data_IF_970189116023
#
_entry.id   IF_970189116023
#
_cell.length_a   1.000
_cell.length_b   1.000
_cell.length_c   1.000
_cell.angle_alpha   90.00
_cell.angle_beta   90.00
_cell.angle_gamma   90.00
#
_symmetry.space_group_name_H-M   'P 1'
#
loop_
_entity.id
_entity.type
_entity.pdbx_description
1 polymer ?
#
# COMPACT_ATOMS: atom_id res chain seq x y z
N UNK A 1 -9.16 -7.49 5.30
CA UNK A 1 -9.42 -7.40 4.00
C UNK A 1 -7.69 -6.87 3.92
N UNK A 2 -7.27 -7.22 2.66
CA UNK A 2 -5.80 -6.79 2.43
C UNK A 2 -5.79 -5.78 1.47
N UNK A 3 -5.01 -4.71 1.34
CA UNK A 3 -4.86 -3.18 0.61
C UNK A 3 -3.41 -3.71 -0.20
N UNK A 4 -3.32 -3.41 -1.16
CA UNK A 4 -2.44 -2.48 -1.88
C UNK A 4 -2.62 -0.96 -1.39
N UNK A 5 -1.04 -0.79 -1.23
CA UNK A 5 -0.80 1.04 -1.14
C UNK A 5 -0.08 1.52 -2.18
N UNK A 6 -0.58 2.00 -2.73
CA UNK A 6 0.94 3.38 -4.06
C UNK A 6 0.71 3.88 -3.05
N UNK A 7 2.09 4.37 -3.05
CA UNK A 7 2.76 5.51 -2.28
C UNK A 7 4.15 6.41 -2.79
N UNK A 8 4.89 7.38 -2.90
CA UNK A 8 5.77 7.96 -2.61
C UNK A 8 6.44 7.93 -1.11
N UNK A 9 7.83 8.17 -1.58
CA UNK A 9 8.58 8.18 -0.49
C UNK A 9 8.61 9.07 1.12
N UNK A 10 8.30 10.04 -0.03
CA UNK A 10 7.65 11.09 1.13
C UNK A 10 7.05 12.55 0.31
N UNK A 11 6.50 13.48 1.62
CA UNK A 11 5.61 14.50 1.25
C UNK A 11 6.13 15.58 0.33
N UNK A 12 7.78 15.95 0.84
CA UNK A 12 8.68 16.73 0.49
C UNK A 12 8.62 16.85 -1.65
N UNK A 13 8.89 15.60 -2.06
CA UNK A 13 9.37 15.70 -3.18
C UNK A 13 7.88 15.85 -4.21
N UNK A 14 7.94 16.51 -5.42
CA UNK A 14 7.47 16.13 -6.56
C UNK A 14 6.82 14.72 -6.88
N UNK A 15 5.91 14.41 -6.86
CA UNK A 15 5.41 13.03 -7.23
C UNK A 15 5.93 12.56 -8.53
N UNK A 16 6.85 11.36 -8.87
CA UNK A 16 6.90 11.31 -10.13
C UNK A 16 5.96 9.83 -10.40
N UNK A 17 5.77 9.29 -11.15
CA UNK A 17 5.06 7.97 -12.04
C UNK A 17 6.55 7.00 -11.83
N UNK A 18 7.24 7.10 -12.38
CA UNK A 18 8.40 6.13 -11.94
C UNK A 18 9.14 5.73 -10.77
N UNK A 19 8.49 6.30 -9.38
CA UNK A 19 8.93 6.20 -8.19
C UNK A 19 7.73 5.99 -7.42
N UNK A 20 6.66 5.55 -8.21
CA UNK A 20 5.75 5.09 -7.15
C UNK A 20 5.98 3.63 -6.55
N UNK A 21 6.07 3.18 -5.11
CA UNK A 21 6.36 2.27 -4.58
C UNK A 21 4.90 1.57 -4.18
N UNK A 22 4.94 0.13 -3.83
CA UNK A 22 3.80 -0.22 -3.35
C UNK A 22 4.22 -1.08 -2.02
N UNK A 23 2.95 -1.04 -0.87
CA UNK A 23 3.02 -2.41 0.10
C UNK A 23 1.62 -2.71 0.00
N UNK A 24 1.83 -3.98 1.08
CA UNK A 24 0.48 -4.70 1.16
C UNK A 24 0.43 -4.65 2.72
N UNK A 25 -0.88 -4.36 3.32
CA UNK A 25 -1.35 -4.30 4.49
C UNK A 25 -2.77 -5.13 4.71
N UNK A 26 -2.46 -5.59 5.72
CA UNK A 26 -4.17 -5.68 6.29
C UNK A 26 -4.62 -4.93 7.43
N UNK A 27 -5.78 -4.88 7.11
CA UNK A 27 -6.79 -3.43 7.97
C UNK A 27 -8.17 -3.79 7.40
N UNK A 28 -8.92 -3.43 8.73
CA UNK A 28 -10.44 -3.98 8.24
C UNK A 28 -11.46 -3.07 7.33
N UNK A 29 -10.81 -1.58 7.27
CA UNK A 29 -10.98 -0.73 6.06
C UNK A 29 -10.04 -0.29 5.44
N UNK A 30 -9.91 0.20 4.12
CA UNK A 30 -9.03 1.77 3.86
C UNK A 30 -9.00 3.00 4.52
N UNK A 31 -9.90 3.10 5.33
CA UNK A 31 -9.97 4.32 6.15
C UNK A 31 -8.41 4.23 6.73
N UNK A 32 -8.96 2.78 8.16
CA UNK A 32 -7.92 2.08 8.66
C UNK A 32 -6.20 2.09 8.34
N UNK A 33 -6.52 1.35 7.03
CA UNK A 33 -5.15 1.12 6.04
C UNK A 33 -4.52 2.46 6.10
N UNK A 34 -5.03 3.94 5.51
CA UNK A 34 -4.66 5.18 5.46
C UNK A 34 -4.05 5.55 6.59
N UNK A 35 -4.79 5.12 7.69
CA UNK A 35 -4.56 5.67 9.28
C UNK A 35 -2.98 5.20 10.02
N UNK A 36 -3.17 4.08 9.43
CA UNK A 36 -1.94 3.28 10.05
C UNK A 36 -0.59 3.40 9.21
N UNK A 37 -0.38 3.13 7.92
CA UNK A 37 0.69 3.74 7.03
C UNK A 37 1.09 5.48 7.14
N UNK A 38 0.04 6.25 7.44
CA UNK A 38 0.22 7.55 7.64
C UNK A 38 0.94 8.01 9.32
N UNK A 39 0.53 6.87 10.35
CA UNK A 39 0.72 7.12 11.58
C UNK A 39 2.39 6.45 11.73
N UNK A 40 2.72 5.50 10.81
CA UNK A 40 4.04 4.74 10.72
C UNK A 40 5.25 5.17 9.95
N UNK A 41 5.16 6.19 8.85
CA UNK A 41 5.56 6.34 7.71
C UNK A 41 5.41 7.38 7.35
N UNK A 42 6.75 8.46 7.03
CA UNK A 42 6.72 9.77 6.22
C UNK A 42 5.86 9.95 4.54
N UNK A 43 5.41 8.54 4.40
CA UNK A 43 4.92 8.51 3.24
C UNK A 43 3.82 9.21 2.29
N UNK A 44 4.14 9.44 1.37
CA UNK A 44 2.54 10.16 0.51
C UNK A 44 1.73 8.88 -0.24
N UNK A 45 0.41 9.01 0.41
CA UNK A 45 -0.13 7.68 -0.24
C UNK A 45 -1.02 7.93 -1.75
N UNK A 46 -0.37 7.80 -2.34
CA UNK A 46 -1.47 7.74 -4.07
C UNK A 46 -2.99 7.08 -4.07
N UNK A 47 -2.77 6.43 -3.57
CA UNK A 47 -3.77 4.96 -3.56
C UNK A 47 -4.05 4.01 -3.03
N UNK A 48 -5.23 3.33 -2.66
CA UNK A 48 -5.49 2.34 -1.78
C UNK A 48 -6.63 1.07 -2.00
N UNK A 49 -6.01 0.53 -2.96
CA UNK A 49 -7.03 -0.66 -3.45
C UNK A 49 -6.56 -1.91 -2.76
N UNK A 50 -8.15 -2.24 -2.78
CA UNK A 50 -8.29 -3.51 -1.65
C UNK A 50 -8.32 -4.50 -3.06
N UNK A 51 -7.52 -5.78 -2.84
CA UNK A 51 -7.42 -6.92 -3.31
C UNK A 51 -8.48 -8.14 -2.59
N UNK A 52 -9.06 -8.60 -3.53
CA UNK A 52 -9.90 -9.50 -3.34
C UNK A 52 -10.34 -10.82 -4.06
N UNK A 53 -10.52 -11.90 -3.91
CA UNK A 53 -11.17 -13.34 -5.19
C UNK A 53 -9.22 -13.36 -5.76
N UNK A 54 -10.03 -13.69 -7.02
CA UNK A 54 -8.43 -13.52 -8.29
C UNK A 54 -7.40 -13.00 -8.16
N UNK A 55 -7.71 -11.54 -7.77
CA UNK A 55 -6.62 -10.16 -7.79
C UNK A 55 -5.71 -10.59 -6.42
N UNK A 56 -6.59 -10.73 -5.65
CA UNK A 56 -5.09 -11.32 -4.42
C UNK A 56 -4.79 -12.61 -4.72
N UNK A 57 -5.69 -13.50 -4.93
CA UNK A 57 -4.80 -14.58 -5.52
C UNK A 57 -3.54 -14.96 -6.51
N UNK A 58 -3.49 -13.56 -7.51
CA UNK A 58 -2.55 -13.64 -8.82
C UNK A 58 -1.29 -12.49 -7.88
N UNK A 59 -1.54 -11.46 -6.86
CA UNK A 59 -0.89 -11.28 -6.68
C UNK A 59 0.06 -11.40 -5.48
N UNK A 60 -0.41 -12.62 -4.69
CA UNK A 60 0.46 -13.38 -4.11
C UNK A 60 1.40 -14.56 -4.57
N UNK A 61 1.20 -14.96 -5.82
CA UNK A 61 2.60 -15.18 -6.45
C UNK A 61 3.18 -14.55 -6.99
N UNK A 62 3.29 -13.07 -6.92
CA UNK A 62 4.42 -12.12 -7.10
C UNK A 62 5.78 -12.56 -6.21
N UNK A 63 6.83 -12.61 -6.50
CA UNK A 63 7.91 -12.66 -5.17
C UNK A 63 8.27 -11.30 -4.76
N UNK A 64 7.37 -10.32 -5.03
CA UNK A 64 7.32 -8.96 -4.32
C UNK A 64 5.77 -8.76 -3.60
N UNK A 65 5.50 -9.49 -3.61
CA UNK A 65 3.90 -9.68 -2.13
C UNK A 65 4.67 -9.61 -0.67
N UNK A 66 4.77 -8.99 0.10
CA UNK A 66 5.29 -8.98 1.33
C UNK A 66 4.33 -8.22 1.89
N UNK A 67 3.74 -8.74 3.24
CA UNK A 67 2.59 -7.96 4.18
C UNK A 67 3.69 -7.30 4.96
N UNK A 68 3.19 -6.06 4.81
CA UNK A 68 3.91 -4.89 6.02
C UNK A 68 3.46 -4.55 7.15
N UNK A 69 4.13 -5.03 8.39
CA UNK A 69 3.57 -4.82 9.73
C UNK A 69 4.22 -3.98 10.58
N UNK A 70 3.99 -3.31 10.97
CA UNK A 70 4.65 -2.03 12.06
C UNK A 70 4.19 -1.95 13.26
#
# INVERSE_FOLDING_TARGET
>A
MIYKVLYQKDKIQNPRRETTQTLYLEAPSAVEARALVEKNTPYNIEFIQELSGNFLEYEEKSANFKLTTF
#
